data_IF_216880474610
#
_entry.id   IF_216880474610
#
_cell.length_a   1.000
_cell.length_b   1.000
_cell.length_c   1.000
_cell.angle_alpha   90.00
_cell.angle_beta   90.00
_cell.angle_gamma   90.00
#
_symmetry.space_group_name_H-M   'P 1'
#
loop_
_entity.id
_entity.type
_entity.pdbx_description
1 polymer ?
#
# COMPACT_ATOMS: atom_id res chain seq x y z
N UNK A 1 5.24 9.09 40.01
CA UNK A 1 4.01 8.31 39.18
C UNK A 1 4.26 8.49 37.43
N UNK A 2 4.74 7.45 37.16
CA UNK A 2 5.72 7.43 35.51
C UNK A 2 4.35 6.18 34.97
N UNK A 3 3.92 7.31 34.12
CA UNK A 3 2.33 6.91 33.45
C UNK A 3 3.40 5.91 31.96
N UNK A 4 3.03 4.90 31.71
CA UNK A 4 3.40 4.54 30.33
C UNK A 4 2.90 4.92 29.23
N UNK A 5 4.12 5.04 28.26
CA UNK A 5 3.93 5.52 27.07
C UNK A 5 4.78 4.79 26.18
N UNK A 6 3.92 3.62 25.69
CA UNK A 6 5.02 2.22 25.35
C UNK A 6 4.08 0.99 24.28
N UNK A 7 2.28 1.59 25.07
CA UNK A 7 1.50 0.51 24.23
C UNK A 7 0.97 1.17 22.85
N UNK A 8 1.29 2.02 22.58
CA UNK A 8 0.21 2.55 21.34
C UNK A 8 1.01 2.66 20.07
N UNK A 9 2.11 1.86 20.00
CA UNK A 9 2.76 2.05 17.82
C UNK A 9 2.24 1.03 17.38
N UNK A 10 2.10 -0.20 18.41
CA UNK A 10 2.15 -1.59 17.56
C UNK A 10 0.76 -1.55 17.39
N UNK A 11 -0.51 -1.49 17.82
CA UNK A 11 -1.60 -1.51 17.51
C UNK A 11 -2.17 -0.32 16.05
N UNK A 12 -1.10 0.53 16.45
CA UNK A 12 -1.29 1.77 14.54
C UNK A 12 -0.81 0.90 13.66
N UNK A 13 0.27 0.18 13.68
CA UNK A 13 1.43 -0.33 12.79
C UNK A 13 0.00 -1.55 12.25
N UNK A 14 -0.63 -2.41 13.20
CA UNK A 14 -1.51 -3.31 12.73
C UNK A 14 -2.54 -3.30 12.36
N UNK A 15 -3.44 -1.95 12.77
CA UNK A 15 -4.38 -1.23 12.15
C UNK A 15 -3.99 -0.50 10.69
N UNK A 16 -3.03 -0.17 10.31
CA UNK A 16 -2.16 0.29 8.82
C UNK A 16 -2.21 -0.83 8.19
N UNK A 17 -1.59 -2.06 8.95
CA UNK A 17 -1.65 -3.55 7.74
C UNK A 17 -2.82 -4.43 7.55
N UNK A 18 -3.78 -4.35 8.32
CA UNK A 18 -5.55 -5.09 8.00
C UNK A 18 -6.04 -3.91 7.28
N UNK A 19 -6.10 -2.26 7.40
CA UNK A 19 -6.33 -1.20 6.78
C UNK A 19 -5.91 -1.54 4.79
N UNK A 20 -4.09 -2.01 4.79
CA UNK A 20 -3.85 -2.33 3.43
C UNK A 20 -4.68 -3.66 2.91
N UNK A 21 -4.83 -4.90 3.79
CA UNK A 21 -5.75 -6.04 3.14
C UNK A 21 -6.72 -5.35 3.06
N UNK A 22 -7.79 -5.21 3.58
CA UNK A 22 -9.14 -4.41 3.09
C UNK A 22 -9.38 -4.20 1.97
N UNK A 23 -8.20 -2.56 1.48
CA UNK A 23 -8.31 -1.88 0.42
C UNK A 23 -7.91 -2.60 -1.21
N UNK A 24 -6.75 -4.07 -0.61
CA UNK A 24 -6.33 -4.79 -1.59
C UNK A 24 -7.50 -5.77 -2.09
N UNK A 25 -8.58 -6.07 -0.97
CA UNK A 25 -10.00 -6.98 -1.27
C UNK A 25 -10.61 -6.18 -2.06
N UNK A 26 -11.14 -5.00 -1.52
CA UNK A 26 -11.95 -4.23 -2.29
C UNK A 26 -10.96 -3.71 -3.98
N UNK A 27 -9.89 -3.80 -3.85
CA UNK A 27 -9.32 -4.00 -5.26
C UNK A 27 -9.93 -4.79 -6.59
N UNK A 28 -9.64 -6.11 -5.63
CA UNK A 28 -10.40 -7.59 -6.55
C UNK A 28 -11.70 -7.75 -6.46
N UNK A 29 -12.82 -7.12 -5.69
CA UNK A 29 -13.89 -6.40 -5.82
C UNK A 29 -13.89 -6.00 -7.16
N UNK A 30 -13.80 -4.84 -6.93
CA UNK A 30 -13.64 -3.21 -8.26
C UNK A 30 -13.46 -4.09 -9.70
N UNK A 31 -12.35 -5.57 -9.68
CA UNK A 31 -11.84 -5.98 -10.66
C UNK A 31 -12.96 -6.63 -11.27
N UNK A 32 -14.34 -7.41 -10.62
CA UNK A 32 -15.17 -8.13 -10.92
C UNK A 32 -16.25 -6.74 -11.98
N UNK A 33 -16.31 -5.66 -11.27
CA UNK A 33 -17.43 -4.79 -11.81
C UNK A 33 -16.81 -3.86 -13.07
N UNK A 34 -15.13 -4.48 -13.82
CA UNK A 34 -14.60 -4.23 -14.72
C UNK A 34 -14.43 -2.47 -14.31
N UNK A 35 -13.86 -2.22 -13.28
CA UNK A 35 -14.21 -0.62 -12.79
C UNK A 35 -12.47 -0.29 -12.17
N UNK A 36 -11.35 -0.27 -13.70
CA UNK A 36 -10.02 0.35 -13.53
C UNK A 36 -9.88 1.52 -12.47
N UNK A 37 -10.60 2.45 -12.44
CA UNK A 37 -10.14 3.91 -11.88
C UNK A 37 -10.26 3.51 -10.08
N UNK A 38 -11.38 2.47 -9.84
CA UNK A 38 -11.24 1.89 -8.14
C UNK A 38 -10.45 1.30 -7.85
N UNK A 39 -10.04 0.34 -8.63
CA UNK A 39 -9.32 -0.57 -8.59
C UNK A 39 -7.79 0.03 -8.30
N UNK A 40 -7.42 1.01 -8.99
CA UNK A 40 -5.69 1.85 -8.84
C UNK A 40 -6.47 2.79 -7.67
N UNK A 41 -7.25 3.36 -7.14
CA UNK A 41 -7.72 4.03 -5.84
C UNK A 41 -7.25 2.86 -4.84
N UNK A 42 -7.74 2.04 -4.90
CA UNK A 42 -7.74 1.17 -3.57
C UNK A 42 -6.00 0.57 -3.73
N UNK A 43 -5.81 0.14 -4.70
CA UNK A 43 -4.00 -0.27 -4.85
C UNK A 43 -3.10 0.94 -4.54
N UNK A 44 -3.57 1.85 -4.69
CA UNK A 44 -2.45 3.14 -4.62
C UNK A 44 -2.98 3.29 -3.11
N UNK A 45 -3.99 3.34 -2.57
CA UNK A 45 -3.80 3.22 -1.17
C UNK A 45 -3.30 2.20 -0.04
N UNK A 46 -3.54 0.83 -0.56
CA UNK A 46 -2.83 0.19 0.12
C UNK A 46 -1.72 -0.20 0.58
N UNK A 47 -0.94 0.58 -0.48
CA UNK A 47 0.52 0.44 -1.03
C UNK A 47 0.85 2.04 -0.06
N UNK A 48 0.23 3.08 -0.15
CA UNK A 48 0.71 3.80 1.09
C UNK A 48 -0.32 3.80 2.42
N UNK A 49 -0.40 3.22 2.79
CA UNK A 49 -0.99 2.46 3.76
C UNK A 49 0.00 1.97 4.98
N UNK A 50 0.92 0.60 4.16
CA UNK A 50 1.64 -0.45 4.05
C UNK A 50 2.95 0.68 4.49
N UNK A 51 3.39 1.36 3.29
CA UNK A 51 4.34 2.43 3.71
C UNK A 51 4.25 2.98 4.77
N UNK A 52 3.26 3.89 4.82
CA UNK A 52 3.17 4.51 6.30
C UNK A 52 3.51 3.55 7.62
N UNK A 53 3.07 2.61 7.49
CA UNK A 53 3.14 1.84 8.78
C UNK A 53 4.66 1.05 8.90
N UNK A 54 5.58 1.18 7.77
CA UNK A 54 6.81 0.59 7.48
C UNK A 54 7.80 1.75 7.95
N UNK A 55 7.19 3.03 8.07
CA UNK A 55 8.11 4.19 8.93
C UNK A 55 7.88 4.21 9.90
N UNK A 56 6.62 4.36 10.59
CA UNK A 56 6.53 4.08 12.27
C UNK A 56 7.41 3.20 12.82
N UNK A 57 7.55 1.92 12.11
CA UNK A 57 8.15 1.25 12.36
C UNK A 57 9.88 1.44 12.39
N UNK A 58 10.41 2.30 11.70
CA UNK A 58 11.17 2.32 11.16
C UNK A 58 11.95 3.68 12.61
N UNK A 59 11.05 3.93 13.19
CA UNK A 59 11.16 5.41 13.88
C UNK A 59 11.45 6.77 13.70
N UNK A 60 10.31 6.66 12.41
CA UNK A 60 10.92 7.79 11.49
C UNK A 60 9.65 8.85 11.92
N UNK A 61 8.72 8.08 12.55
CA UNK A 61 7.39 9.29 12.48
C UNK A 61 7.50 9.51 14.11
N UNK A 62 7.79 10.55 14.82
CA UNK A 62 7.49 10.78 16.27
C UNK A 62 6.18 12.03 15.87
N UNK A 63 5.68 12.31 14.71
CA UNK A 63 4.78 13.47 14.39
C UNK A 63 3.15 12.79 13.62
N UNK A 64 2.19 12.69 14.60
CA UNK A 64 1.18 11.98 14.38
C UNK A 64 1.01 12.23 12.73
N UNK A 65 0.77 10.80 11.99
CA UNK A 65 0.44 10.60 10.23
C UNK A 65 0.07 11.23 9.96
N UNK A 66 -0.64 12.56 10.11
CA UNK A 66 -1.61 13.67 9.44
C UNK A 66 -0.80 15.10 8.75
N UNK A 67 0.51 14.85 8.95
CA UNK A 67 1.64 16.12 8.49
C UNK A 67 2.17 15.85 7.61
N UNK A 68 2.72 14.11 7.37
CA UNK A 68 3.72 13.88 6.22
C UNK A 68 3.40 13.65 4.49
N UNK A 69 3.85 14.29 3.88
CA UNK A 69 3.78 14.17 2.51
C UNK A 69 3.56 12.83 2.61
N UNK A 70 3.02 12.82 1.06
CA UNK A 70 2.69 11.32 0.48
C UNK A 70 4.36 10.88 -0.44
N UNK A 71 5.12 12.25 -0.99
CA UNK A 71 5.86 12.62 -1.50
C UNK A 71 7.10 12.16 -0.71
N UNK A 72 7.17 12.41 0.44
CA UNK A 72 8.53 12.47 1.70
C UNK A 72 8.35 10.32 1.84
N UNK A 73 7.38 10.21 1.99
CA UNK A 73 7.26 8.50 2.27
C UNK A 73 7.53 7.62 1.05
N UNK A 74 7.69 7.67 -0.08
CA UNK A 74 8.15 7.48 -1.48
C UNK A 74 9.17 7.66 -1.60
N UNK A 75 9.75 9.29 -0.92
CA UNK A 75 11.78 9.14 -0.93
C UNK A 75 12.03 8.43 -0.18
N UNK A 76 11.36 7.94 0.91
CA UNK A 76 12.43 7.36 2.15
C UNK A 76 12.24 5.46 1.62
N UNK A 77 11.38 5.29 0.91
CA UNK A 77 11.40 4.02 -0.19
C UNK A 77 12.01 4.21 -0.81
N UNK A 78 12.50 5.36 -1.63
CA UNK A 78 13.56 5.47 -2.65
C UNK A 78 14.53 5.42 -2.12
N UNK A 79 14.95 5.82 -1.20
CA UNK A 79 16.44 5.66 -0.34
C UNK A 79 16.75 4.12 0.09
N UNK A 80 15.48 3.54 0.69
CA UNK A 80 15.61 2.31 0.88
C UNK A 80 16.13 1.06 -0.04
N UNK A 81 16.78 0.16 -0.53
CA UNK A 81 17.27 -0.50 -1.27
C UNK A 81 16.34 -1.43 -1.84
N UNK A 82 14.79 -0.46 -2.51
CA UNK A 82 14.15 -0.67 -3.59
C UNK A 82 14.08 -0.79 -4.69
N UNK A 83 13.61 -1.76 -5.38
CA UNK A 83 14.02 -2.10 -6.75
C UNK A 83 13.57 -1.22 -7.42
N UNK A 84 14.06 -0.69 -8.79
CA UNK A 84 13.71 0.55 -9.51
C UNK A 84 12.95 0.23 -10.14
N UNK A 85 12.02 -1.14 -10.83
CA UNK A 85 10.93 -1.00 -10.85
C UNK A 85 9.74 -1.09 -9.88
N UNK A 86 10.22 -0.98 -8.40
CA UNK A 86 8.81 -1.04 -7.55
C UNK A 86 9.01 0.28 -7.52
N UNK A 87 9.93 1.00 -7.27
CA UNK A 87 9.25 2.68 -7.20
C UNK A 87 8.94 3.06 -8.56
N UNK A 88 9.08 2.80 -9.49
CA UNK A 88 8.69 3.22 -11.24
C UNK A 88 7.05 2.42 -11.31
N UNK A 89 6.62 1.75 -10.61
CA UNK A 89 5.50 0.88 -10.20
C UNK A 89 4.75 1.93 -9.37
N UNK A 90 5.06 2.58 -8.19
CA UNK A 90 4.37 2.95 -7.15
C UNK A 90 4.14 4.63 -7.78
N UNK A 91 5.23 4.86 -8.74
CA UNK A 91 4.97 6.13 -9.05
C UNK A 91 3.93 6.39 -10.45
N UNK A 92 3.81 5.55 -11.07
CA UNK A 92 2.92 5.41 -12.32
C UNK A 92 1.54 4.68 -11.60
N UNK A 93 1.42 4.04 -10.44
CA UNK A 93 -0.09 3.58 -9.68
C UNK A 93 -0.36 5.04 -9.12
N UNK A 94 0.41 5.77 -8.46
CA UNK A 94 -0.22 6.71 -7.73
C UNK A 94 -0.61 7.80 -8.97
N UNK A 95 0.43 8.38 -9.64
CA UNK A 95 -0.52 9.15 -11.03
C UNK A 95 -1.58 8.72 -11.45
N UNK A 96 -1.60 7.68 -12.12
CA UNK A 96 -3.03 7.48 -12.68
C UNK A 96 -4.30 7.44 -11.13
N UNK A 97 -4.04 7.08 -10.29
CA UNK A 97 -5.26 7.54 -8.85
C UNK A 97 -5.24 8.49 -9.18
N UNK A 98 -4.83 9.40 -8.45
CA UNK A 98 -4.94 11.43 -8.24
C UNK A 98 -5.46 11.89 -9.81
N UNK A 99 -5.82 11.38 -10.90
CA UNK A 99 -5.88 12.18 -12.19
C UNK A 99 -7.42 11.39 -12.98
N UNK A 100 -8.33 12.30 -12.22
CA UNK A 100 -9.78 11.75 -13.45
C UNK A 100 -9.31 12.37 -14.88
N UNK A 101 -8.51 13.20 -14.83
CA UNK A 101 -8.11 13.62 -16.21
C UNK A 101 -8.01 12.65 -17.21
N UNK A 102 -7.25 11.52 -16.48
CA UNK A 102 -6.71 10.46 -17.15
C UNK A 102 -8.08 9.39 -17.02
N UNK A 103 -9.29 9.69 -16.71
CA UNK A 103 -10.50 8.77 -17.23
C UNK A 103 -10.25 7.60 -18.03
N UNK A 104 -10.50 8.50 -19.42
CA UNK A 104 -9.85 8.25 -20.50
C UNK A 104 -8.53 7.13 -20.86
N UNK A 105 -7.66 7.28 -20.37
CA UNK A 105 -6.36 6.39 -20.50
C UNK A 105 -6.73 5.04 -19.65
N UNK A 106 -7.57 5.70 -18.08
CA UNK A 106 -7.81 4.33 -17.42
C UNK A 106 -8.88 3.36 -17.71
N UNK A 107 -10.24 3.72 -18.36
CA UNK A 107 -10.88 3.11 -18.74
C UNK A 107 -10.49 2.21 -20.09
N UNK A 108 -9.34 2.27 -20.93
CA UNK A 108 -8.81 1.23 -22.19
C UNK A 108 -7.68 0.23 -20.96
N UNK A 109 -7.57 0.22 -19.84
CA UNK A 109 -6.77 -0.73 -19.48
C UNK A 109 -7.97 -1.65 -19.28
N UNK A 110 -7.35 -3.27 -20.06
CA UNK A 110 -7.70 -3.97 -20.05
C UNK A 110 -8.24 -5.44 -18.95
N UNK A 111 -9.29 -5.68 -18.68
CA UNK A 111 -9.49 -6.75 -16.96
C UNK A 111 -8.17 -7.46 -16.88
N UNK A 112 -7.52 -8.12 -18.00
CA UNK A 112 -6.49 -8.83 -17.51
C UNK A 112 -4.80 -7.72 -17.67
N UNK A 113 -4.60 -6.80 -17.92
CA UNK A 113 -3.35 -5.64 -17.32
C UNK A 113 -4.44 -5.30 -16.16
N UNK A 114 -5.73 -5.12 -15.61
CA UNK A 114 -5.67 -4.64 -14.66
C UNK A 114 -5.71 -5.96 -12.83
N UNK A 115 -5.57 -6.98 -13.76
CA UNK A 115 -5.36 -8.08 -12.84
C UNK A 115 -3.89 -7.84 -12.24
N UNK A 116 -3.15 -7.87 -13.54
CA UNK A 116 -1.84 -7.98 -13.67
C UNK A 116 -1.18 -6.63 -13.09
N UNK A 117 -1.53 -5.62 -12.64
CA UNK A 117 -1.88 -4.04 -11.41
C UNK A 117 -1.87 -4.73 -10.27
N UNK A 118 -3.12 -5.32 -9.74
CA UNK A 118 -3.49 -5.88 -8.41
C UNK A 118 -2.10 -6.80 -8.15
N UNK A 119 -2.06 -7.39 -8.77
CA UNK A 119 -1.13 -9.63 -8.59
C UNK A 119 -0.03 -8.39 -8.38
N UNK A 120 0.96 -7.23 -9.52
CA UNK A 120 2.17 -6.79 -8.69
C UNK A 120 1.74 -6.16 -7.83
N UNK A 121 0.88 -5.16 -7.27
CA UNK A 121 0.84 -4.83 -5.50
C UNK A 121 0.38 -5.21 -4.76
N UNK A 122 -0.05 -7.03 -5.06
CA UNK A 122 -0.08 -7.73 -3.97
C UNK A 122 1.17 -8.44 -3.49
N UNK A 123 2.45 -8.56 -5.04
CA UNK A 123 3.65 -9.09 -4.26
C UNK A 123 4.53 -7.91 -3.50
N UNK A 124 4.30 -6.68 -4.14
CA UNK A 124 4.47 -5.69 -3.29
C UNK A 124 4.41 -5.79 -2.14
N UNK A 125 3.06 -5.82 -1.48
CA UNK A 125 2.43 -5.91 -0.14
C UNK A 125 2.90 -6.74 0.61
N UNK A 126 3.49 -8.08 -0.14
CA UNK A 126 4.09 -9.16 1.06
C UNK A 126 5.33 -8.98 0.68
N UNK A 127 6.08 -8.55 0.19
CA UNK A 127 7.38 -7.97 0.46
C UNK A 127 7.51 -6.61 1.74
N UNK A 128 6.67 -5.90 1.46
CA UNK A 128 6.50 -4.69 2.12
C UNK A 128 6.11 -5.48 4.00
N UNK A 129 4.70 -6.12 3.56
CA UNK A 129 4.51 -6.87 5.11
C UNK A 129 5.48 -7.48 5.92
N UNK A 130 6.46 -8.57 4.65
CA UNK A 130 7.69 -9.02 5.91
C UNK A 130 8.56 -8.22 6.37
N UNK A 131 8.99 -6.59 5.96
CA UNK A 131 9.52 -5.74 6.63
C UNK A 131 9.08 -5.34 7.95
N UNK A 132 7.80 -5.56 8.34
CA UNK A 132 7.02 -4.86 8.92
C UNK A 132 7.12 -5.87 10.52
N UNK A 133 7.09 -7.41 10.36
CA UNK A 133 7.02 -8.14 11.19
C UNK A 133 7.25 -9.64 10.80
N UNK A 134 8.11 -10.30 11.98
CA UNK A 134 8.48 -11.27 12.02
C UNK A 134 7.96 -12.08 13.13
N UNK A 135 7.42 -11.26 14.11
CA UNK A 135 6.62 -11.86 15.43
C UNK A 135 5.25 -11.53 15.93
N UNK A 136 4.76 -10.88 15.32
CA UNK A 136 3.65 -10.13 15.77
C UNK A 136 1.87 -10.44 14.32
N UNK A 137 1.20 -11.64 14.83
CA UNK A 137 0.44 -12.10 14.74
C UNK A 137 -0.53 -11.82 13.00
N UNK A 138 -0.20 -10.97 11.88
CA UNK A 138 -0.35 -11.45 10.86
C UNK A 138 0.16 -10.65 9.51
N UNK A 139 0.59 -11.87 8.99
CA UNK A 139 1.58 -11.38 7.75
C UNK A 139 0.00 -11.17 6.76
N UNK A 140 0.60 -10.19 5.71
CA UNK A 140 -0.69 -9.69 4.70
C UNK A 140 -0.95 -11.16 4.20
N UNK A 141 -2.06 -11.05 3.59
CA UNK A 141 -2.71 -12.31 2.61
C UNK A 141 -2.33 -11.95 1.45
N UNK A 142 -1.70 -12.97 0.77
CA UNK A 142 -1.75 -12.37 -0.55
C UNK A 142 -3.75 -12.74 -1.42
N UNK A 143 -3.87 -11.93 -1.70
CA UNK A 143 -5.27 -11.95 -2.43
C UNK A 143 -5.53 -12.62 -3.68
N UNK A 144 -4.56 -13.12 -4.36
CA UNK A 144 -4.59 -13.83 -5.38
C UNK A 144 -3.53 -14.93 -5.17
N UNK A 145 -4.29 -16.23 -5.30
CA UNK A 145 -3.72 -17.67 -4.24
C UNK A 145 -2.72 -17.85 -5.66
N UNK A 146 -1.71 -18.50 -5.43
CA UNK A 146 -0.77 -19.35 -6.20
C UNK A 146 -1.86 -21.03 -7.00
N UNK A 147 -2.29 -20.88 -8.41
CA UNK A 147 -2.44 -22.34 -8.52
C UNK A 147 -1.45 -23.60 -8.18
#
# INVERSE_FOLDING_TARGET
MSSNRYEDGGDTIQELHNRSQFLMDMSVQFLQYNSPFFCLIFINQAIETMLKALLMKRGAVLIPSYTRTLEETYDLFKESDAALEDISFLESIHYLSLQPAHLQLIQNITSLQLQRLIHRADNLLLQLSLKLIPDSGGIYQAVFKED
#
